data_IF_834620899566
#
_entry.id   IF_834620899566
#
_cell.length_a   1.000
_cell.length_b   1.000
_cell.length_c   1.000
_cell.angle_alpha   90.00
_cell.angle_beta   90.00
_cell.angle_gamma   90.00
#
_symmetry.space_group_name_H-M   'P 1'
#
loop_
_entity.id
_entity.type
_entity.pdbx_description
1 polymer ?
#
# COMPACT_ATOMS: atom_id res chain seq x y z
N UNK A 1 -8.46 15.54 8.05
CA UNK A 1 -8.13 14.60 8.66
C UNK A 1 -8.08 12.96 7.90
N UNK A 2 -8.68 12.43 7.55
CA UNK A 2 -8.47 11.21 6.48
C UNK A 2 -6.96 11.39 5.97
N UNK A 3 -6.83 12.75 5.10
CA UNK A 3 -5.91 12.71 4.28
C UNK A 3 -4.55 13.05 4.86
N UNK A 4 -4.72 14.03 6.03
CA UNK A 4 -3.41 13.99 6.59
C UNK A 4 -2.84 13.04 7.68
N UNK A 5 -3.57 11.79 7.72
CA UNK A 5 -3.00 10.99 8.45
C UNK A 5 -2.77 9.90 7.43
N UNK A 6 -3.11 9.53 6.00
CA UNK A 6 -2.34 9.09 5.11
C UNK A 6 -1.03 9.47 4.49
N UNK A 7 -1.26 11.07 4.49
CA UNK A 7 0.23 11.75 4.34
C UNK A 7 1.04 11.50 5.70
N UNK A 8 0.77 11.71 7.02
CA UNK A 8 2.33 11.76 8.04
C UNK A 8 2.44 9.97 7.95
N UNK A 9 1.59 9.14 7.70
CA UNK A 9 2.55 7.84 8.02
C UNK A 9 3.23 7.65 6.90
N UNK A 10 2.73 8.01 5.30
CA UNK A 10 3.56 7.90 4.37
C UNK A 10 4.84 8.49 4.73
N UNK A 11 5.07 9.90 5.05
CA UNK A 11 6.30 10.18 5.03
C UNK A 11 7.19 9.70 6.13
N UNK A 12 6.87 9.26 7.61
CA UNK A 12 7.12 8.54 8.35
C UNK A 12 7.53 7.21 8.42
N UNK A 13 7.13 6.83 6.99
CA UNK A 13 7.97 5.56 6.25
C UNK A 13 8.50 5.94 5.54
N UNK A 14 8.70 6.97 4.75
CA UNK A 14 9.76 7.10 3.49
C UNK A 14 11.15 7.71 4.45
N UNK A 15 10.43 8.64 5.49
CA UNK A 15 11.73 8.99 6.24
C UNK A 15 12.45 7.62 7.22
N UNK A 16 11.93 6.66 7.70
CA UNK A 16 11.95 5.50 7.96
C UNK A 16 13.25 4.55 6.76
N UNK A 17 12.49 4.42 5.75
CA UNK A 17 13.45 3.99 4.83
C UNK A 17 14.93 4.28 4.01
N UNK A 18 15.26 5.90 4.22
CA UNK A 18 16.84 5.79 4.65
C UNK A 18 17.22 5.81 3.04
N UNK A 19 17.95 5.16 2.86
CA UNK A 19 18.93 4.76 1.83
C UNK A 19 17.84 3.84 0.74
N UNK A 20 17.33 2.94 1.58
CA UNK A 20 16.64 1.56 0.46
C UNK A 20 17.41 0.58 0.22
N UNK A 21 18.66 0.48 1.08
CA UNK A 21 19.60 -0.72 0.39
C UNK A 21 18.88 -2.04 0.99
N UNK A 22 19.53 -2.52 0.53
CA UNK A 22 18.89 -4.06 0.85
C UNK A 22 17.68 -4.79 1.24
N UNK A 23 16.76 -3.90 0.65
CA UNK A 23 15.47 -4.26 0.94
C UNK A 23 14.73 -5.20 -0.31
N UNK A 24 14.09 -5.83 -0.19
CA UNK A 24 13.44 -6.72 -1.47
C UNK A 24 12.67 -5.87 -2.17
N UNK A 25 12.38 -4.71 -1.93
CA UNK A 25 12.06 -3.32 -2.86
C UNK A 25 9.91 -3.79 -3.56
N UNK A 26 10.13 -4.96 -3.59
CA UNK A 26 8.61 -5.27 -4.30
C UNK A 26 7.80 -6.13 -3.60
N UNK A 27 7.02 -6.61 -3.35
CA UNK A 27 5.97 -6.73 -2.97
C UNK A 27 4.26 -7.34 -3.32
N UNK A 28 4.03 -8.17 -3.06
CA UNK A 28 2.66 -7.93 -3.28
C UNK A 28 1.72 -9.52 -2.38
N UNK A 29 0.65 -8.98 -2.04
CA UNK A 29 -0.53 -9.96 -0.92
C UNK A 29 -1.52 -9.94 -1.68
N UNK A 30 -1.99 -10.96 -0.92
CA UNK A 30 -3.37 -11.48 -1.50
C UNK A 30 -4.38 -12.23 0.20
N UNK A 31 -5.16 -11.07 0.20
CA UNK A 31 -5.74 -11.06 1.81
C UNK A 31 -7.10 -11.35 1.31
N UNK A 32 -7.82 -12.48 2.16
CA UNK A 32 -9.43 -12.94 2.13
C UNK A 32 -9.91 -11.95 3.32
N UNK A 33 -10.69 -11.86 3.27
CA UNK A 33 -12.19 -11.58 4.69
C UNK A 33 -12.99 -11.92 4.18
N UNK A 34 -13.60 -13.00 4.60
CA UNK A 34 -14.77 -13.99 4.11
C UNK A 34 -14.92 -13.93 3.08
N UNK A 35 -15.99 -13.96 2.34
CA UNK A 35 -16.78 -14.00 1.38
C UNK A 35 -15.62 -12.62 0.09
N UNK A 36 -14.80 -11.64 0.64
CA UNK A 36 -14.11 -10.89 0.11
C UNK A 36 -12.63 -11.30 -0.26
N UNK A 37 -11.47 -11.02 -1.55
CA UNK A 37 -10.71 -11.09 -1.61
C UNK A 37 -10.09 -9.84 -2.48
N UNK A 38 -8.74 -9.32 -1.52
CA UNK A 38 -7.78 -8.38 -2.47
C UNK A 38 -6.82 -8.81 -2.22
N UNK A 39 -6.12 -8.13 -3.60
CA UNK A 39 -4.93 -8.07 -3.99
C UNK A 39 -4.04 -6.61 -4.02
N UNK A 40 -2.84 -6.71 -3.15
CA UNK A 40 -1.93 -5.44 -2.77
C UNK A 40 -0.93 -5.48 -3.52
N UNK A 41 -0.39 -4.92 -4.56
CA UNK A 41 1.20 -5.21 -5.05
C UNK A 41 1.77 -3.40 -4.89
N UNK A 42 2.94 -3.58 -4.89
CA UNK A 42 3.76 -2.09 -4.31
C UNK A 42 5.49 -2.68 -5.37
N UNK A 43 5.67 -1.46 -5.37
CA UNK A 43 7.07 -1.21 -5.46
C UNK A 43 7.60 0.53 -4.40
N UNK A 44 8.71 -0.17 -3.80
CA UNK A 44 9.10 0.76 -2.94
C UNK A 44 10.06 1.62 -4.17
N UNK A 45 9.57 3.17 -5.04
CA UNK A 45 10.11 3.00 -6.21
C UNK A 45 10.54 4.72 -6.52
N UNK A 46 10.32 5.33 -5.16
CA UNK A 46 10.55 7.14 -5.76
C UNK A 46 9.52 7.63 -6.35
N UNK A 47 8.58 6.92 -7.35
CA UNK A 47 7.69 6.99 -8.24
C UNK A 47 5.90 6.74 -7.60
N UNK A 48 5.93 7.87 -6.98
CA UNK A 48 4.17 8.09 -6.58
C UNK A 48 3.27 7.71 -7.40
N UNK A 49 2.40 6.31 -7.48
CA UNK A 49 1.25 6.60 -7.93
C UNK A 49 0.17 5.34 -7.44
N UNK A 50 -0.76 5.39 -7.60
CA UNK A 50 -2.00 4.51 -7.32
C UNK A 50 -2.65 4.25 -8.06
N UNK A 51 -2.74 2.90 -8.36
CA UNK A 51 -3.97 2.01 -8.90
C UNK A 51 -5.18 1.79 -7.92
N UNK A 52 -6.03 2.00 -8.28
CA UNK A 52 -7.38 1.81 -7.21
C UNK A 52 -8.25 1.50 -8.23
N UNK A 53 -8.80 -0.28 -7.68
CA UNK A 53 -9.52 -1.09 -8.38
C UNK A 53 -10.90 -1.54 -7.34
N UNK A 54 -10.79 -0.83 -6.75
CA UNK A 54 -11.65 -1.29 -5.42
C UNK A 54 -13.06 -0.46 -5.54
N UNK A 55 -14.49 -1.02 -5.79
CA UNK A 55 -15.66 -0.37 -5.50
C UNK A 55 -16.22 -0.99 -4.43
N UNK A 56 -17.26 0.24 -3.78
CA UNK A 56 -17.27 0.17 -2.28
C UNK A 56 -18.46 0.49 -2.66
N UNK A 57 -19.89 -0.21 -1.95
CA UNK A 57 -21.01 -0.22 -2.54
C UNK A 57 -21.96 0.44 -1.50
N UNK A 58 -21.73 1.16 -0.57
CA UNK A 58 -22.23 2.18 0.47
C UNK A 58 -21.65 3.42 0.22
N UNK A 59 -22.32 4.42 0.48
CA UNK A 59 -21.82 5.65 0.45
C UNK A 59 -20.49 6.04 2.28
N UNK A 60 -21.31 5.33 2.90
CA UNK A 60 -20.80 5.39 4.08
C UNK A 60 -20.34 3.92 5.06
N UNK A 61 -19.64 3.87 5.60
CA UNK A 61 -19.37 2.63 6.71
C UNK A 61 -18.62 3.44 7.85
N UNK A 62 -20.00 3.58 8.49
CA UNK A 62 -20.31 4.17 10.48
C UNK A 62 -20.13 5.20 10.25
N UNK A 63 -19.50 6.03 10.43
CA UNK A 63 -19.31 7.50 10.44
C UNK A 63 -18.26 7.54 8.74
N UNK A 64 -17.57 6.76 8.52
CA UNK A 64 -16.72 7.33 7.21
C UNK A 64 -17.34 7.53 6.07
N UNK A 65 -17.02 8.20 4.80
CA UNK A 65 -17.41 8.37 3.97
C UNK A 65 -16.48 7.62 2.93
N UNK A 66 -16.87 6.76 2.25
CA UNK A 66 -16.60 5.51 1.32
C UNK A 66 -15.25 6.38 0.37
N UNK A 67 -15.15 7.38 0.17
CA UNK A 67 -14.85 8.09 -0.99
C UNK A 67 -13.59 8.20 -0.24
N UNK A 68 -13.40 8.30 1.10
CA UNK A 68 -12.38 8.78 2.22
C UNK A 68 -11.19 7.89 2.02
N UNK A 69 -11.39 6.63 2.09
CA UNK A 69 -9.96 5.51 1.68
C UNK A 69 -9.34 5.64 0.66
N UNK A 70 -10.30 6.07 -0.55
CA UNK A 70 -9.10 6.27 -1.66
C UNK A 70 -8.32 7.28 -1.55
N UNK A 71 -8.73 8.36 -1.06
CA UNK A 71 -7.77 9.88 -0.94
C UNK A 71 -6.88 9.46 0.36
N UNK A 72 -7.48 8.49 1.79
CA UNK A 72 -5.92 7.66 1.85
C UNK A 72 -4.91 6.89 1.40
N UNK A 73 -5.10 6.01 0.89
CA UNK A 73 -4.15 4.82 -0.01
C UNK A 73 -3.84 6.30 -1.20
N UNK A 74 -3.93 7.36 -1.95
CA UNK A 74 -3.54 8.23 -2.71
C UNK A 74 -2.59 9.17 -2.55
N UNK A 75 -2.92 9.50 -0.64
CA UNK A 75 -2.30 10.68 0.33
C UNK A 75 -0.95 9.64 0.62
N UNK A 76 -1.07 8.61 1.11
CA UNK A 76 -0.43 7.47 1.27
C UNK A 76 0.99 7.12 0.95
N UNK A 77 0.45 6.87 -0.83
CA UNK A 77 1.12 6.06 -1.71
C UNK A 77 2.32 7.17 -2.15
N UNK A 78 1.49 8.75 -2.35
CA UNK A 78 2.21 9.95 -2.65
C UNK A 78 3.59 10.09 -1.81
N UNK A 79 2.79 10.32 -0.28
CA UNK A 79 4.27 10.53 0.45
C UNK A 79 4.62 9.87 1.00
N UNK A 80 4.82 8.19 1.08
CA UNK A 80 5.56 7.33 1.08
C UNK A 80 6.38 7.08 -0.15
N UNK A 81 6.03 7.71 -1.24
CA UNK A 81 7.23 7.74 -2.65
C UNK A 81 7.23 6.26 -3.27
N UNK A 82 6.05 5.06 -3.38
CA UNK A 82 5.97 4.16 -3.68
C UNK A 82 4.46 4.06 -5.12
N UNK A 83 4.99 3.20 -5.93
CA UNK A 83 4.27 2.96 -6.24
C UNK A 83 3.49 1.58 -5.77
N UNK A 84 1.72 2.34 -5.98
CA UNK A 84 0.79 1.23 -5.20
C UNK A 84 -0.15 1.01 -6.14
N UNK A 85 -0.63 -0.58 -6.60
CA UNK A 85 -1.79 -0.89 -6.85
C UNK A 85 -2.88 -1.70 -5.65
N UNK A 86 -3.80 -1.50 -5.89
CA UNK A 86 -5.09 -2.19 -4.63
C UNK A 86 -5.85 -2.71 -5.95
N UNK A 87 -6.86 -3.62 -5.62
CA UNK A 87 -7.63 -4.50 -6.98
C UNK A 87 -8.41 -5.31 -5.98
N UNK A 88 -9.65 -5.53 -5.59
CA UNK A 88 -10.86 -6.15 -4.83
C UNK A 88 -11.14 -6.81 -6.28
N UNK A 89 -10.81 -8.30 -6.07
CA UNK A 89 -11.20 -9.33 -7.19
C UNK A 89 -12.48 -9.32 -6.95
N UNK A 90 -12.77 -10.09 -6.00
CA UNK A 90 -14.45 -10.12 -5.42
C UNK A 90 -15.03 -9.86 -3.59
N UNK A 91 -15.82 -9.67 -3.78
CA UNK A 91 -16.29 -9.07 -2.38
C UNK A 91 -17.91 -8.67 -2.41
N UNK A 92 -18.63 -8.70 -0.87
CA UNK A 92 -19.81 -7.69 -1.08
C UNK A 92 -19.89 -6.85 -0.10
N UNK A 93 -18.96 -7.35 0.92
CA UNK A 93 -19.30 -6.40 1.76
C UNK A 93 -18.40 -5.55 2.32
N UNK A 94 -18.79 -4.17 2.22
CA UNK A 94 -17.70 -2.93 1.66
C UNK A 94 -16.91 -3.53 3.01
N UNK A 95 -17.47 -3.56 4.21
CA UNK A 95 -16.27 -3.82 5.34
C UNK A 95 -14.89 -4.64 5.31
N UNK A 96 -15.66 -6.09 4.70
CA UNK A 96 -14.78 -7.18 4.38
C UNK A 96 -13.73 -6.37 3.68
N UNK A 97 -14.16 -5.52 2.16
CA UNK A 97 -13.47 -5.03 0.85
C UNK A 97 -12.39 -4.38 1.80
N UNK A 98 -12.48 -3.31 2.42
CA UNK A 98 -11.90 -1.93 2.94
C UNK A 98 -10.73 -2.56 3.90
N UNK A 99 -11.43 -3.30 4.88
CA UNK A 99 -9.92 -4.02 5.63
C UNK A 99 -9.09 -4.75 5.59
N UNK A 100 -9.34 -5.87 4.06
CA UNK A 100 -8.95 -6.37 3.32
C UNK A 100 -7.57 -5.66 2.47
N UNK A 101 -7.91 -4.24 2.16
CA UNK A 101 -7.00 -3.71 1.35
C UNK A 101 -6.04 -3.08 2.18
N UNK A 102 -6.10 -3.06 3.33
CA UNK A 102 -5.41 -2.42 4.72
C UNK A 102 -4.49 -3.17 5.16
N UNK A 103 -4.99 -4.71 5.39
CA UNK A 103 -4.43 -6.18 5.40
C UNK A 103 -3.31 -6.43 4.78
N UNK A 104 -4.03 -5.87 3.16
CA UNK A 104 -3.02 -6.32 2.03
C UNK A 104 -1.66 -5.32 2.41
N UNK A 105 -1.99 -4.04 2.36
CA UNK A 105 -1.22 -3.25 2.51
C UNK A 105 -0.10 -3.68 3.35
N UNK A 106 -0.66 -3.53 4.63
CA UNK A 106 0.32 -4.14 5.85
C UNK A 106 1.73 -5.22 5.48
N UNK A 107 0.64 -6.26 4.99
CA UNK A 107 1.48 -7.73 4.51
C UNK A 107 2.67 -6.96 3.75
N UNK A 108 2.04 -6.88 2.43
CA UNK A 108 3.14 -6.16 1.39
C UNK A 108 4.20 -4.93 1.64
N UNK A 109 3.97 -3.80 2.28
CA UNK A 109 5.20 -3.38 3.24
C UNK A 109 5.55 -3.97 4.04
N UNK A 110 5.46 -5.22 4.88
CA UNK A 110 6.14 -6.15 5.42
C UNK A 110 7.14 -6.44 5.08
N UNK A 111 6.45 -7.09 3.86
CA UNK A 111 7.62 -8.31 2.76
C UNK A 111 8.56 -7.41 1.62
N UNK A 112 7.88 -5.87 1.43
CA UNK A 112 8.85 -5.27 0.37
C UNK A 112 10.10 -4.40 1.30
N UNK A 113 9.59 -4.12 2.17
CA UNK A 113 10.92 -3.76 3.59
C UNK A 113 12.03 -4.92 4.43
N UNK A 114 11.43 -6.21 4.14
CA UNK A 114 12.29 -7.06 4.50
C UNK A 114 13.74 -7.14 4.01
N UNK A 115 14.80 -7.24 5.33
CA UNK A 115 16.27 -7.22 4.58
C UNK A 115 16.53 -9.04 3.60
N UNK A 116 17.14 -8.75 2.33
CA UNK A 116 17.27 -9.66 0.86
C UNK A 116 18.32 -10.38 1.67
N UNK A 117 18.60 -11.26 2.17
CA UNK A 117 19.94 -11.39 2.82
C UNK A 117 20.53 -12.10 1.18
N UNK A 118 20.39 -11.80 -0.03
CA UNK A 118 21.16 -11.91 -1.36
C UNK A 118 21.47 -10.32 -1.44
N UNK A 119 20.87 -9.30 -1.43
CA UNK A 119 20.94 -8.36 -1.58
C UNK A 119 21.82 -7.06 -0.92
N UNK A 120 22.48 -7.48 0.53
CA UNK A 120 23.29 -7.34 1.48
C UNK A 120 22.48 -5.85 1.86
N UNK A 121 24.11 -4.87 0.84
CA UNK A 121 23.90 -3.31 1.06
C UNK A 121 23.80 -2.91 -0.47
N UNK A 122 23.10 -3.98 -0.92
CA UNK A 122 22.97 -3.03 -2.71
C UNK A 122 21.79 -2.61 -2.68
N UNK A 123 21.76 -1.36 -3.65
CA UNK A 123 20.62 -0.98 -3.75
C UNK A 123 19.93 -1.36 -5.33
N UNK A 124 18.38 -1.98 -4.82
CA UNK A 124 17.75 -2.45 -5.93
C UNK A 124 17.16 -1.96 -7.15
N UNK A 125 18.30 -1.52 -7.85
CA UNK A 125 17.67 -0.57 -9.08
C UNK A 125 19.22 -0.40 -9.95
N UNK A 126 18.57 -1.09 -11.34
CA UNK A 126 19.51 -1.18 -12.57
C UNK A 126 19.99 0.14 -12.33
N UNK A 127 19.35 1.56 -12.34
CA UNK A 127 19.95 3.05 -12.48
C UNK A 127 20.82 3.31 -11.35
N UNK A 128 20.87 2.61 -10.18
CA UNK A 128 22.10 3.12 -9.44
C UNK A 128 21.24 3.72 -8.38
N UNK A 129 19.80 4.30 -8.64
CA UNK A 129 18.90 5.63 -7.33
C UNK A 129 17.89 5.15 -7.03
N UNK A 130 17.22 5.44 -6.52
CA UNK A 130 16.30 5.33 -5.92
C UNK A 130 15.50 6.21 -4.62
#
# INVERSE_FOLDING_TARGET
TTEDSGIVIGEAIFKALGDKKGIKRYAHSYIPMDETLSRVSLDISNRPYLVWNVKLKVEKLGEMDTELFKEWFQAFSQSAGITLHIENIYGDNSHHIIESCFKGLAKALRIALEKDARAADSLPSTKGVL
#
